data_IF_328949610700
#
_entry.id   IF_328949610700
#
_cell.length_a   1.000
_cell.length_b   1.000
_cell.length_c   1.000
_cell.angle_alpha   90.00
_cell.angle_beta   90.00
_cell.angle_gamma   90.00
#
_symmetry.space_group_name_H-M   'P 1'
#
loop_
_entity.id
_entity.type
_entity.pdbx_description
1 polymer ?
#
# COMPACT_ATOMS: atom_id res chain seq x y z
N UNK A 1 -6.02 -33.45 -35.88
CA UNK A 1 -7.28 -33.42 -35.89
C UNK A 1 -7.69 -33.18 -34.64
N UNK A 2 -8.45 -31.96 -33.89
CA UNK A 2 -8.89 -32.60 -32.53
C UNK A 2 -10.32 -33.02 -32.18
N UNK A 3 -10.56 -33.79 -31.17
CA UNK A 3 -12.29 -34.06 -31.12
C UNK A 3 -12.28 -33.79 -29.94
N UNK A 4 -13.41 -33.12 -29.55
CA UNK A 4 -14.17 -32.92 -28.08
C UNK A 4 -15.39 -33.88 -28.03
N UNK A 5 -15.09 -34.79 -27.22
CA UNK A 5 -16.12 -36.15 -26.84
C UNK A 5 -17.16 -35.38 -25.33
N UNK A 6 -18.24 -35.52 -25.19
CA UNK A 6 -19.43 -35.66 -24.34
C UNK A 6 -18.53 -35.98 -23.22
N UNK A 7 -19.24 -36.00 -21.62
CA UNK A 7 -18.89 -35.78 -20.85
C UNK A 7 -18.70 -37.91 -20.23
N UNK A 8 -19.89 -38.44 -20.65
CA UNK A 8 -19.92 -39.92 -21.28
C UNK A 8 -19.32 -40.40 -22.08
N UNK A 9 -18.45 -39.70 -22.94
CA UNK A 9 -17.63 -40.57 -24.00
C UNK A 9 -18.28 -40.93 -25.56
N UNK A 10 -19.77 -40.71 -25.31
CA UNK A 10 -20.79 -41.57 -26.46
C UNK A 10 -20.64 -41.05 -27.75
N UNK A 11 -20.24 -39.56 -28.15
CA UNK A 11 -20.46 -39.29 -28.79
C UNK A 11 -18.80 -37.93 -28.78
N UNK A 12 -18.54 -37.99 -30.23
CA UNK A 12 -16.85 -37.12 -30.26
C UNK A 12 -17.35 -36.32 -31.93
N UNK A 13 -16.98 -34.79 -31.81
CA UNK A 13 -17.22 -33.72 -32.20
C UNK A 13 -15.80 -33.12 -33.22
N UNK A 14 -16.11 -33.23 -34.47
CA UNK A 14 -14.79 -32.70 -34.79
C UNK A 14 -14.38 -31.05 -34.89
N UNK A 15 -13.24 -30.69 -33.33
CA UNK A 15 -13.20 -29.14 -33.50
C UNK A 15 -12.02 -28.91 -34.06
N UNK A 16 -12.18 -27.58 -34.68
CA UNK A 16 -11.02 -27.04 -35.16
C UNK A 16 -10.02 -26.24 -34.10
N UNK A 17 -9.08 -26.78 -34.71
CA UNK A 17 -7.57 -25.99 -34.00
C UNK A 17 -8.01 -24.78 -32.94
N UNK A 18 -8.61 -24.98 -31.75
CA UNK A 18 -8.71 -23.32 -30.77
C UNK A 18 -7.32 -22.87 -30.72
N UNK A 19 -6.54 -21.70 -31.00
CA UNK A 19 -5.84 -21.34 -30.45
C UNK A 19 -5.38 -20.80 -28.98
N UNK A 20 -4.59 -21.14 -28.19
CA UNK A 20 -4.38 -21.41 -27.03
C UNK A 20 -4.62 -19.70 -26.91
N UNK A 21 -5.56 -19.79 -25.62
CA UNK A 21 -6.01 -18.05 -24.95
C UNK A 21 -5.15 -17.98 -23.52
N UNK A 22 -5.19 -17.05 -23.31
CA UNK A 22 -4.26 -16.67 -21.67
C UNK A 22 -5.50 -15.97 -21.30
N UNK A 23 -5.84 -16.29 -19.39
CA UNK A 23 -7.11 -15.81 -18.75
C UNK A 23 -6.42 -15.02 -17.93
N UNK A 24 -6.65 -13.93 -16.98
CA UNK A 24 -5.91 -13.54 -16.05
C UNK A 24 -6.84 -14.03 -14.44
N UNK A 25 -6.21 -14.84 -14.09
CA UNK A 25 -6.30 -15.24 -12.23
C UNK A 25 -6.26 -14.48 -11.85
N UNK A 26 -7.28 -13.71 -10.62
CA UNK A 26 -6.88 -12.80 -9.59
C UNK A 26 -6.82 -13.81 -8.56
N UNK A 27 -5.41 -13.38 -7.28
CA UNK A 27 -5.61 -14.13 -5.96
C UNK A 27 -6.62 -14.08 -5.27
N UNK A 28 -6.91 -14.50 -4.35
CA UNK A 28 -7.90 -14.44 -3.14
C UNK A 28 -6.55 -13.78 -2.18
N UNK A 29 -7.26 -12.63 -0.98
CA UNK A 29 -6.58 -12.23 0.09
C UNK A 29 -6.39 -13.42 0.79
N UNK A 30 -5.43 -12.88 1.66
CA UNK A 30 -4.76 -14.19 2.88
C UNK A 30 -4.94 -13.22 3.87
N UNK A 31 -5.05 -14.15 5.07
CA UNK A 31 -4.46 -13.11 6.08
C UNK A 31 -3.01 -13.04 6.22
N UNK A 32 -2.07 -12.37 7.13
CA UNK A 32 -1.06 -12.27 7.41
C UNK A 32 -1.17 -12.24 9.24
N UNK A 33 -0.51 -12.73 9.32
CA UNK A 33 0.37 -13.67 11.20
C UNK A 33 -0.34 -12.14 11.66
N UNK A 34 0.45 -11.12 11.66
CA UNK A 34 0.35 -9.95 11.96
C UNK A 34 0.43 -8.39 11.17
N UNK A 35 -1.14 -7.89 11.43
CA UNK A 35 -0.83 -6.62 10.63
C UNK A 35 -0.22 -5.56 11.28
N UNK A 36 0.62 -5.06 10.70
CA UNK A 36 1.99 -4.33 11.31
C UNK A 36 1.03 -2.62 12.00
N UNK A 37 1.69 -2.31 13.26
CA UNK A 37 0.81 -1.14 13.77
C UNK A 37 1.04 0.08 13.22
N UNK A 38 -0.01 0.57 12.41
CA UNK A 38 -0.29 1.50 11.94
C UNK A 38 -0.52 2.82 12.83
N UNK A 39 -0.57 2.85 14.63
CA UNK A 39 -0.40 3.68 15.39
C UNK A 39 0.58 4.90 15.36
N UNK A 40 2.01 3.91 14.43
CA UNK A 40 3.38 4.72 14.29
C UNK A 40 3.28 5.10 13.14
N UNK A 41 2.16 5.37 12.37
CA UNK A 41 2.21 5.65 11.27
C UNK A 41 1.18 7.05 11.13
N UNK A 42 0.80 7.44 12.30
CA UNK A 42 -0.45 8.54 12.43
C UNK A 42 0.37 9.85 12.62
N UNK A 43 1.46 10.09 12.72
CA UNK A 43 2.45 11.23 12.90
C UNK A 43 3.42 10.98 13.19
N UNK A 44 5.03 10.88 12.35
CA UNK A 44 6.19 10.53 12.23
C UNK A 44 7.11 11.91 12.72
N UNK A 45 6.00 13.35 12.79
CA UNK A 45 6.09 15.04 13.24
C UNK A 45 4.69 15.72 12.95
N UNK A 46 4.62 16.62 13.79
CA UNK A 46 3.14 17.43 13.66
C UNK A 46 3.94 18.64 13.09
N UNK A 47 3.04 19.30 11.71
CA UNK A 47 3.38 20.42 11.22
C UNK A 47 2.52 21.57 11.40
N UNK A 48 3.02 22.83 11.21
CA UNK A 48 1.38 24.17 11.81
C UNK A 48 0.49 24.24 10.10
N UNK A 49 -0.58 23.74 10.73
CA UNK A 49 -1.68 23.67 9.65
C UNK A 49 -1.99 25.04 8.92
N UNK A 50 -1.85 25.52 7.93
CA UNK A 50 -1.77 27.08 7.76
C UNK A 50 -4.00 26.94 7.87
N UNK A 51 -4.19 27.61 8.52
CA UNK A 51 -5.49 28.46 9.04
C UNK A 51 -6.06 26.95 9.57
N UNK A 52 -7.50 27.82 10.04
CA UNK A 52 -8.49 26.57 10.58
C UNK A 52 -8.49 26.29 12.16
N UNK A 53 -9.15 25.51 12.58
CA UNK A 53 -8.92 24.43 13.71
C UNK A 53 -8.57 23.06 13.25
N UNK A 54 -8.07 22.69 13.58
CA UNK A 54 -7.75 21.01 14.32
C UNK A 54 -7.79 21.02 15.59
N UNK A 55 -7.98 19.45 15.84
CA UNK A 55 -7.63 19.04 17.80
C UNK A 55 -6.77 18.97 17.95
N UNK A 56 -5.58 18.54 17.44
CA UNK A 56 -4.15 18.74 18.03
C UNK A 56 -3.65 20.48 17.47
N UNK A 57 -3.15 21.13 18.48
CA UNK A 57 -2.42 22.29 18.46
C UNK A 57 -1.36 22.20 19.55
N UNK A 58 0.14 23.34 18.79
CA UNK A 58 0.51 23.67 20.10
C UNK A 58 0.04 25.11 20.52
N UNK A 59 0.99 25.19 21.58
CA UNK A 59 0.73 26.61 22.46
C UNK A 59 2.13 26.92 22.13
N UNK A 60 2.25 28.39 21.64
CA UNK A 60 2.83 29.62 21.23
C UNK A 60 2.62 30.66 21.87
N UNK A 61 4.01 31.71 21.35
CA UNK A 61 3.77 33.07 21.77
C UNK A 61 3.36 33.70 20.08
N UNK A 62 2.10 34.49 20.28
CA UNK A 62 1.54 34.92 19.29
C UNK A 62 2.74 36.02 18.12
N UNK A 63 2.87 35.75 16.78
CA UNK A 63 3.45 36.83 15.86
C UNK A 63 2.43 37.67 14.95
N UNK A 64 2.86 38.66 14.82
CA UNK A 64 1.86 39.10 14.07
C UNK A 64 1.18 38.36 12.54
N UNK A 65 0.42 38.73 12.45
CA UNK A 65 -0.27 37.82 11.64
C UNK A 65 -1.51 36.58 12.13
N UNK A 66 -1.34 36.42 13.07
CA UNK A 66 -1.45 35.12 13.92
C UNK A 66 -3.46 35.44 14.25
N UNK A 67 -4.10 34.64 14.07
CA UNK A 67 -5.63 35.12 14.21
C UNK A 67 -6.17 35.13 15.61
N UNK A 68 -6.67 36.23 15.84
CA UNK A 68 -7.10 36.48 17.64
C UNK A 68 -8.11 35.08 17.96
N UNK A 69 -8.47 34.89 16.93
CA UNK A 69 -9.65 33.40 17.31
C UNK A 69 -8.75 32.49 17.69
N UNK A 70 -7.68 32.05 17.32
CA UNK A 70 -6.59 31.06 18.49
C UNK A 70 -6.31 31.59 19.34
N UNK A 71 -6.39 32.40 19.85
CA UNK A 71 -6.01 32.85 21.32
C UNK A 71 -6.19 32.25 22.22
N UNK A 72 -5.24 31.55 23.30
CA UNK A 72 -5.31 30.34 24.58
C UNK A 72 -5.95 32.03 25.79
N UNK A 73 -6.73 32.23 25.48
CA UNK A 73 -7.29 33.31 26.49
C UNK A 73 -6.77 32.81 28.32
N UNK A 74 -7.63 31.38 28.63
CA UNK A 74 -6.99 31.42 30.04
C UNK A 74 -5.24 31.42 30.35
N UNK A 75 -4.36 31.14 29.02
CA UNK A 75 -3.27 31.02 29.10
C UNK A 75 -2.37 32.55 28.79
N UNK A 76 -2.97 33.24 28.22
CA UNK A 76 -2.76 34.49 28.28
C UNK A 76 -3.13 35.19 29.26
N UNK A 77 -4.73 35.09 29.72
CA UNK A 77 -4.38 36.00 31.28
C UNK A 77 -3.15 34.98 32.83
N UNK A 78 -3.38 34.17 32.56
CA UNK A 78 -2.23 33.52 33.40
C UNK A 78 -0.74 34.03 33.53
N UNK A 79 -0.24 33.97 32.13
CA UNK A 79 0.93 34.31 32.09
C UNK A 79 1.14 35.55 31.51
N UNK A 80 0.44 36.78 31.17
CA UNK A 80 0.10 37.72 30.60
C UNK A 80 1.21 38.17 29.21
N UNK A 81 1.18 37.20 28.87
CA UNK A 81 1.81 37.19 27.42
C UNK A 81 0.81 36.60 26.46
N UNK A 82 0.76 37.17 25.00
CA UNK A 82 -0.32 36.89 23.95
C UNK A 82 -0.14 35.13 23.30
N UNK A 83 -0.63 34.36 23.83
CA UNK A 83 -0.39 32.94 23.52
C UNK A 83 -1.29 32.51 22.81
N UNK A 84 -0.78 31.81 21.73
CA UNK A 84 -1.63 31.07 20.31
C UNK A 84 -2.14 29.51 20.54
N UNK A 85 -3.45 28.67 19.92
CA UNK A 85 -3.42 27.57 19.44
C UNK A 85 -3.02 27.25 18.34
N UNK A 86 -1.87 27.05 18.25
CA UNK A 86 -1.22 26.83 16.62
C UNK A 86 -2.03 25.46 16.38
N UNK A 87 -3.18 25.18 15.34
CA UNK A 87 -3.74 23.94 14.84
C UNK A 87 -1.80 23.51 14.46
N UNK A 88 -2.41 22.02 14.66
CA UNK A 88 -1.04 20.66 14.19
C UNK A 88 -1.72 20.06 13.19
N UNK A 89 -1.13 19.72 11.78
CA UNK A 89 -1.61 18.64 11.49
C UNK A 89 -0.67 17.37 10.95
N UNK A 90 -0.89 15.84 11.00
CA UNK A 90 -0.17 14.97 11.06
C UNK A 90 0.93 15.01 9.60
N UNK A 91 1.97 14.49 9.75
CA UNK A 91 3.21 14.87 8.69
C UNK A 91 3.28 13.54 8.38
N UNK A 92 2.34 13.02 7.98
CA UNK A 92 2.22 11.33 7.29
C UNK A 92 3.28 10.74 6.27
N UNK A 93 4.12 9.94 6.83
CA UNK A 93 4.97 9.03 5.93
C UNK A 93 4.83 8.45 4.56
N UNK A 94 5.85 8.04 3.60
CA UNK A 94 5.35 7.13 2.81
C UNK A 94 5.76 5.60 3.48
N UNK A 95 4.28 5.33 3.17
CA UNK A 95 4.07 3.58 3.31
C UNK A 95 4.51 2.95 2.12
N UNK A 96 5.06 1.69 2.15
CA UNK A 96 5.64 1.52 1.04
C UNK A 96 5.47 -0.51 1.67
N UNK A 97 5.06 -1.37 0.15
CA UNK A 97 4.58 -2.47 -0.10
C UNK A 97 6.26 -3.26 -0.47
N UNK A 98 6.60 -3.71 -0.36
CA UNK A 98 7.56 -4.29 -1.57
C UNK A 98 7.37 -6.19 -1.71
N UNK A 99 7.77 -6.42 -2.87
CA UNK A 99 7.90 -7.80 -3.10
C UNK A 99 9.08 -8.15 -4.02
N UNK A 100 9.52 -9.44 -4.25
CA UNK A 100 10.01 -9.82 -5.27
C UNK A 100 8.74 -10.90 -6.30
N UNK A 101 8.78 -10.34 -7.47
CA UNK A 101 8.18 -11.21 -7.79
C UNK A 101 8.71 -12.51 -9.02
N UNK A 102 8.93 -13.57 -7.70
CA UNK A 102 9.63 -14.74 -8.14
C UNK A 102 9.42 -15.94 -6.60
N UNK A 103 9.76 -17.03 -7.64
CA UNK A 103 9.18 -18.00 -6.60
C UNK A 103 8.44 -19.51 -7.06
N UNK A 104 8.08 -20.21 -6.72
CA UNK A 104 7.13 -21.13 -7.46
C UNK A 104 5.55 -20.78 -7.31
N UNK A 105 4.61 -21.00 -8.22
CA UNK A 105 3.86 -20.51 -8.44
C UNK A 105 2.33 -19.97 -7.03
N UNK A 106 2.65 -21.41 -6.06
CA UNK A 106 2.32 -21.63 -4.43
C UNK A 106 2.66 -20.19 -4.16
N UNK A 107 3.97 -20.06 -4.08
CA UNK A 107 4.79 -18.80 -3.47
C UNK A 107 3.80 -17.68 -4.11
N UNK A 108 4.03 -17.03 -4.89
CA UNK A 108 3.28 -16.26 -5.86
C UNK A 108 1.83 -15.84 -5.65
N UNK A 109 1.26 -16.86 -5.50
CA UNK A 109 -0.07 -17.01 -4.84
C UNK A 109 -0.74 -16.40 -3.50
N UNK A 110 0.60 -16.98 -2.41
CA UNK A 110 0.60 -16.51 -1.02
C UNK A 110 1.09 -15.04 -1.16
N UNK A 111 2.15 -14.77 -1.77
CA UNK A 111 2.21 -13.25 -1.97
C UNK A 111 1.75 -12.26 -2.25
N UNK A 112 0.82 -12.65 -3.66
CA UNK A 112 -0.21 -11.87 -4.46
C UNK A 112 -1.45 -11.87 -2.85
N UNK A 113 -1.96 -12.61 -2.55
CA UNK A 113 -3.03 -12.86 -1.30
C UNK A 113 -2.56 -12.31 -0.40
N UNK A 114 -1.49 -11.88 0.02
CA UNK A 114 -0.93 -11.19 1.31
C UNK A 114 -0.80 -9.45 0.97
N UNK A 115 -0.41 -9.51 0.07
CA UNK A 115 -0.64 -8.34 -0.77
C UNK A 115 -1.73 -8.12 -1.35
N UNK A 116 -2.52 -8.55 -1.14
CA UNK A 116 -4.03 -7.98 -1.29
C UNK A 116 -4.69 -7.47 -0.38
N UNK A 117 -4.44 -8.36 0.70
CA UNK A 117 -5.04 -8.39 2.58
C UNK A 117 -4.31 -7.21 2.74
N UNK A 118 -3.10 -6.56 2.41
CA UNK A 118 -2.90 -5.29 3.00
C UNK A 118 -2.91 -4.35 2.35
N UNK A 119 -3.30 -4.63 0.87
CA UNK A 119 -3.33 -2.98 0.22
C UNK A 119 -4.93 -2.85 0.62
N UNK A 120 -6.00 -4.07 0.61
CA UNK A 120 -7.22 -3.47 0.81
C UNK A 120 -7.03 -2.99 2.57
N UNK A 121 -7.00 -3.57 3.05
CA UNK A 121 -6.72 -3.09 4.75
C UNK A 121 -5.90 -1.66 4.20
N UNK A 122 -5.02 -1.02 4.21
CA UNK A 122 -4.62 0.13 3.63
C UNK A 122 -5.66 1.38 2.81
N UNK A 123 -6.32 0.74 1.77
CA UNK A 123 -7.24 1.62 1.13
C UNK A 123 -8.28 1.33 2.44
N UNK A 124 -9.08 0.90 2.60
CA UNK A 124 -10.20 0.83 3.47
C UNK A 124 -9.99 1.93 4.95
N UNK A 125 -8.47 2.38 5.49
CA UNK A 125 -8.32 3.11 6.24
C UNK A 125 -8.15 4.72 5.53
N UNK A 126 -8.01 4.42 4.46
CA UNK A 126 -7.59 5.76 3.69
C UNK A 126 -6.06 6.46 3.04
N UNK A 127 -5.43 5.18 3.69
CA UNK A 127 -3.68 5.38 3.69
C UNK A 127 -3.22 5.26 2.11
N UNK A 128 -2.74 6.09 1.29
CA UNK A 128 -2.09 6.11 0.46
C UNK A 128 -0.51 5.74 0.55
N UNK A 129 -0.55 4.49 -0.37
CA UNK A 129 0.75 3.87 -0.14
C UNK A 129 1.36 3.38 -1.55
N UNK A 130 3.09 3.32 -1.69
CA UNK A 130 3.56 2.53 -2.94
C UNK A 130 3.53 0.79 -3.07
N UNK A 131 3.31 0.28 -3.93
CA UNK A 131 3.76 -1.16 -3.94
C UNK A 131 5.26 -1.32 -4.72
N UNK A 132 6.44 -1.28 -4.33
CA UNK A 132 7.02 -1.92 -5.37
C UNK A 132 7.77 -3.22 -5.87
N UNK A 133 7.73 -3.51 -7.01
CA UNK A 133 7.99 -4.78 -6.94
C UNK A 133 8.64 -4.96 -8.07
N UNK A 134 9.97 -5.92 -7.73
CA UNK A 134 10.78 -6.44 -8.53
C UNK A 134 10.37 -7.31 -9.62
N UNK A 135 10.77 -6.72 -10.99
CA UNK A 135 9.92 -7.72 -11.67
C UNK A 135 11.22 -8.21 -13.28
N UNK A 136 10.59 -9.01 -14.15
CA UNK A 136 11.74 -9.27 -15.52
C UNK A 136 12.70 -7.64 -15.97
N UNK A 137 12.07 -7.13 -15.85
CA UNK A 137 12.13 -5.48 -16.05
C UNK A 137 12.58 -4.45 -15.42
N UNK A 138 12.62 -5.01 -13.47
CA UNK A 138 13.33 -4.77 -13.39
C UNK A 138 12.56 -3.64 -11.93
N UNK A 139 12.68 -2.90 -11.15
CA UNK A 139 12.04 -2.59 -9.77
C UNK A 139 10.49 -1.50 -10.82
N UNK A 140 9.39 -2.35 -10.45
CA UNK A 140 8.38 -1.44 -10.80
C UNK A 140 7.90 -0.66 -9.81
N UNK A 141 7.42 0.71 -9.84
CA UNK A 141 6.61 1.11 -8.41
C UNK A 141 4.96 1.72 -8.88
N UNK A 142 4.22 1.30 -8.18
CA UNK A 142 2.83 1.40 -8.10
C UNK A 142 1.94 2.37 -7.16
N UNK A 143 1.31 3.65 -7.65
CA UNK A 143 0.65 4.21 -6.27
C UNK A 143 -0.74 3.77 -5.87
N UNK A 144 -0.62 3.82 -4.77
CA UNK A 144 -2.47 3.28 -4.25
C UNK A 144 -3.25 4.19 -3.58
N UNK A 145 -4.55 4.66 -3.55
CA UNK A 145 -4.91 5.14 -2.19
C UNK A 145 -6.34 4.35 -2.66
N UNK A 146 -6.87 3.74 -3.41
CA UNK A 146 -8.21 3.02 -3.26
C UNK A 146 -8.54 2.02 -4.24
N UNK A 147 -9.19 1.00 -3.66
CA UNK A 147 -9.57 -0.20 -4.01
C UNK A 147 -9.46 -0.77 -5.48
N UNK A 148 -9.97 -0.03 -6.21
CA UNK A 148 -9.96 0.28 -7.94
C UNK A 148 -8.34 0.74 -8.01
N UNK A 149 -7.05 1.20 -7.83
CA UNK A 149 -6.41 1.28 -7.95
C UNK A 149 -5.04 -0.24 -7.68
N UNK A 150 -5.79 -0.28 -6.50
CA UNK A 150 -5.02 -1.83 -5.68
C UNK A 150 -5.45 -3.09 -6.73
N UNK A 151 -6.39 -3.23 -7.29
CA UNK A 151 -6.91 -3.82 -8.55
C UNK A 151 -6.36 -3.81 -9.58
N UNK A 152 -6.16 -2.68 -10.20
CA UNK A 152 -5.21 -1.91 -11.23
C UNK A 152 -4.01 -2.50 -11.38
N UNK A 153 -3.36 -2.22 -10.36
CA UNK A 153 -1.92 -2.91 -9.61
C UNK A 153 -1.39 -3.99 -9.59
N UNK A 154 -2.48 -5.10 -8.88
CA UNK A 154 -2.34 -6.10 -8.81
C UNK A 154 -2.34 -6.98 -10.43
N UNK A 155 -3.35 -6.48 -11.39
CA UNK A 155 -3.55 -6.83 -12.66
C UNK A 155 -2.33 -6.88 -13.59
N UNK A 156 -1.63 -5.48 -13.14
CA UNK A 156 -0.40 -5.14 -13.72
C UNK A 156 1.00 -5.80 -13.23
N UNK A 157 0.94 -6.47 -12.37
CA UNK A 157 2.12 -7.54 -11.36
C UNK A 157 2.12 -8.28 -11.75
N UNK A 158 0.75 -8.99 -12.07
CA UNK A 158 0.04 -10.19 -12.74
C UNK A 158 0.69 -10.82 -14.34
N UNK A 159 0.63 -9.36 -14.80
CA UNK A 159 1.36 -9.92 -16.33
C UNK A 159 2.33 -9.25 -16.60
N UNK A 160 3.30 -8.73 -14.98
CA UNK A 160 4.40 -8.41 -15.36
C UNK A 160 5.58 -9.82 -15.55
N UNK A 161 6.74 -10.25 -16.04
CA UNK A 161 7.64 -11.21 -16.03
C UNK A 161 8.10 -11.03 -14.52
N UNK A 162 8.77 -12.37 -14.17
CA UNK A 162 8.98 -12.60 -13.08
C UNK A 162 10.85 -12.47 -12.98
N UNK A 163 11.10 -12.15 -11.87
CA UNK A 163 12.39 -11.45 -11.86
C UNK A 163 13.83 -12.75 -11.88
N UNK A 164 14.66 -12.74 -12.89
CA UNK A 164 15.55 -13.05 -12.90
C UNK A 164 15.99 -13.91 -11.73
N UNK A 165 16.64 -12.47 -10.91
CA UNK A 165 17.70 -12.50 -9.88
C UNK A 165 17.53 -11.57 -9.01
N UNK A 166 17.99 -11.40 -8.06
CA UNK A 166 17.82 -10.62 -6.91
C UNK A 166 16.81 -10.57 -5.75
N UNK A 167 16.71 -9.71 -5.11
CA UNK A 167 15.72 -8.87 -4.53
C UNK A 167 15.45 -7.82 -4.05
N UNK A 168 13.77 -7.54 -4.03
CA UNK A 168 13.37 -6.41 -3.67
C UNK A 168 14.38 -5.38 -2.33
N UNK A 169 14.72 -5.94 -1.70
CA UNK A 169 15.75 -5.65 -0.33
C UNK A 169 17.11 -5.75 -0.46
N UNK A 170 17.60 -5.51 -2.13
CA UNK A 170 18.95 -4.86 -2.59
C UNK A 170 18.82 -3.59 -2.43
N UNK A 171 17.25 -3.11 -2.84
CA UNK A 171 17.67 -2.01 -2.89
C UNK A 171 16.84 -1.22 -1.66
N UNK A 172 17.66 -0.04 -1.45
CA UNK A 172 17.62 0.67 -0.46
C UNK A 172 16.15 2.64 -0.46
N UNK A 173 15.28 2.36 0.09
CA UNK A 173 14.00 2.82 -0.04
C UNK A 173 13.84 4.19 1.01
N UNK A 174 13.48 5.23 1.05
CA UNK A 174 13.33 6.38 1.81
C UNK A 174 11.62 6.46 2.21
N UNK A 175 11.52 5.28 2.59
CA UNK A 175 10.24 5.07 3.13
C UNK A 175 9.88 5.15 4.80
N UNK A 176 8.87 5.92 5.20
CA UNK A 176 8.69 6.08 6.52
C UNK A 176 8.15 4.85 7.10
N UNK A 177 7.53 3.96 6.67
CA UNK A 177 6.84 2.69 7.23
C UNK A 177 7.23 1.55 5.55
N UNK A 178 7.97 0.60 6.16
CA UNK A 178 7.66 -0.67 4.74
C UNK A 178 7.59 -2.35 4.97
N UNK A 179 7.05 -2.29 4.73
CA UNK A 179 6.54 -4.20 4.83
C UNK A 179 6.75 -4.91 3.53
N UNK A 180 8.08 -5.64 3.87
CA UNK A 180 8.24 -6.92 2.48
C UNK A 180 7.38 -8.20 2.61
N UNK A 181 6.77 -8.24 1.77
CA UNK A 181 5.59 -9.40 1.01
C UNK A 181 6.20 -10.50 0.54
N UNK A 182 7.12 -11.68 1.60
CA UNK A 182 7.63 -12.69 1.04
C UNK A 182 8.48 -13.23 2.54
N UNK A 183 8.36 -12.73 3.62
CA UNK A 183 9.50 -12.93 4.53
C UNK A 183 9.24 -14.16 5.55
N UNK A 184 8.88 -15.05 4.88
CA UNK A 184 9.31 -16.53 5.22
C UNK A 184 11.12 -17.58 5.30
N UNK A 185 12.12 -17.76 6.31
CA UNK A 185 13.04 -18.10 5.99
C UNK A 185 13.63 -18.85 5.18
N UNK A 186 12.52 -19.24 4.14
CA UNK A 186 13.10 -20.17 2.71
C UNK A 186 13.34 -18.77 1.40
N UNK A 187 13.59 -17.72 2.04
CA UNK A 187 13.86 -16.83 0.95
C UNK A 187 15.54 -16.89 1.04
N UNK A 188 16.57 -17.73 1.63
CA UNK A 188 17.74 -17.45 2.03
C UNK A 188 18.40 -18.33 0.74
#
# INVERSE_FOLDING_TARGET
>A
RARVCDYLGLFAFPVGKVTPKTVLVRPKPLPIPAIPDLDRYIARAWKPKPGGFAENHELRLYRPGDSLNQVHWKLTAKTGKWMIRQPMEPQRGLVMLTMTLRGTPEELDRKFGRLLRLGNYLAEKDIRFEIRALTADGVQSLWVQTEQELTKAIDTLLCAGEAKEGSIRDFGFAASWQYHIGGEPDEG
#
